data_IF_368164845233
#
_entry.id   IF_368164845233
#
_cell.length_a   1.000
_cell.length_b   1.000
_cell.length_c   1.000
_cell.angle_alpha   90.00
_cell.angle_beta   90.00
_cell.angle_gamma   90.00
#
_symmetry.space_group_name_H-M   'P 1'
#
loop_
_entity.id
_entity.type
_entity.pdbx_description
1 polymer ?
#
# COMPACT_ATOMS: atom_id res chain seq x y z
N UNK A 1 -2.60 -6.80 17.31
CA UNK A 1 -2.29 -8.21 17.33
C UNK A 1 -2.08 -8.23 15.90
N UNK A 2 -0.71 -8.77 15.52
CA UNK A 2 -0.22 -8.45 14.28
C UNK A 2 -0.76 -9.76 13.40
N UNK A 3 -1.49 -9.44 12.32
CA UNK A 3 -2.16 -9.99 11.83
C UNK A 3 -1.38 -10.99 10.10
N UNK A 4 -1.57 -12.05 9.76
CA UNK A 4 -0.53 -13.06 8.51
C UNK A 4 -2.12 -12.67 7.29
N UNK A 5 -1.68 -11.77 5.97
CA UNK A 5 -2.30 -12.33 5.17
C UNK A 5 -3.36 -11.26 4.92
N UNK A 6 -3.77 -10.05 4.86
CA UNK A 6 -4.89 -9.22 5.23
C UNK A 6 -5.49 -8.47 4.10
N UNK A 7 -6.50 -8.82 3.64
CA UNK A 7 -7.10 -8.14 2.51
C UNK A 7 -8.59 -7.86 2.80
N UNK A 8 -8.19 -6.32 2.46
CA UNK A 8 -8.82 -4.91 2.33
C UNK A 8 -9.42 -4.79 0.98
N UNK A 9 -10.67 -4.98 0.40
CA UNK A 9 -10.84 -4.95 -0.82
C UNK A 9 -11.84 -3.17 -1.12
N UNK A 10 -11.92 -2.32 -1.84
CA UNK A 10 -13.29 -0.97 -1.67
C UNK A 10 -13.23 -0.35 -0.54
N UNK A 11 -11.92 -0.60 0.30
CA UNK A 11 -12.00 -0.06 1.96
C UNK A 11 -11.98 1.93 1.49
N UNK A 12 -12.73 2.40 2.27
CA UNK A 12 -12.29 4.43 1.94
C UNK A 12 -11.32 4.60 3.05
N UNK A 13 -11.16 4.11 3.91
CA UNK A 13 -9.79 4.28 5.10
C UNK A 13 -9.60 2.68 6.08
N UNK A 14 -8.10 2.48 5.87
CA UNK A 14 -7.61 1.38 6.37
C UNK A 14 -6.76 2.19 7.34
N UNK A 15 -6.46 1.20 8.54
CA UNK A 15 -5.22 1.36 9.13
C UNK A 15 -4.80 -0.34 9.30
N UNK A 16 -3.37 -0.61 8.47
CA UNK A 16 -3.20 -1.88 8.72
C UNK A 16 -1.73 -2.47 9.30
N UNK A 17 -1.49 -3.39 10.62
CA UNK A 17 -0.56 -3.53 10.61
C UNK A 17 -0.26 -4.92 10.47
N UNK A 18 0.63 -5.44 9.80
CA UNK A 18 0.76 -7.30 9.50
C UNK A 18 1.41 -7.44 8.83
N UNK A 19 1.92 -8.59 7.93
CA UNK A 19 2.58 -9.29 7.06
C UNK A 19 2.08 -10.03 5.86
N UNK A 20 1.94 -8.92 4.78
CA UNK A 20 1.26 -9.66 3.93
C UNK A 20 -0.02 -8.67 3.65
N UNK A 21 -0.50 -7.23 3.20
CA UNK A 21 -1.28 -6.43 3.24
C UNK A 21 -1.61 -6.61 1.55
N UNK A 22 -2.90 -6.71 1.25
CA UNK A 22 -3.66 -6.69 -0.02
C UNK A 22 -4.62 -5.63 -0.21
N UNK A 23 -4.78 -4.31 -0.44
CA UNK A 23 -5.79 -3.42 -0.52
C UNK A 23 -6.00 -3.11 -2.18
N UNK A 24 -6.81 -3.93 -2.84
CA UNK A 24 -7.09 -3.16 -4.04
C UNK A 24 -8.04 -2.25 -4.09
N UNK A 25 -8.20 -0.85 -4.95
CA UNK A 25 -8.78 -0.22 -4.81
C UNK A 25 -9.54 0.71 -3.93
N UNK A 26 -8.53 0.77 -2.77
CA UNK A 26 -8.71 1.33 -1.21
C UNK A 26 -8.27 2.64 -1.59
N UNK A 27 -9.46 3.79 -0.71
CA UNK A 27 -8.56 5.26 -0.40
C UNK A 27 -8.25 4.90 0.99
N UNK A 28 -6.87 5.83 1.43
CA UNK A 28 -7.06 6.71 2.59
C UNK A 28 -6.36 5.09 3.16
N UNK A 29 -5.39 4.72 2.39
CA UNK A 29 -4.42 3.51 3.46
C UNK A 29 -4.17 3.55 4.38
N UNK A 30 -3.29 3.56 5.48
CA UNK A 30 -2.15 3.44 6.11
C UNK A 30 -1.87 2.01 6.17
N UNK A 31 -1.39 1.90 5.88
CA UNK A 31 -0.19 0.55 6.17
C UNK A 31 0.87 0.41 6.16
N UNK A 32 0.93 -0.50 8.02
CA UNK A 32 2.73 -0.61 8.47
C UNK A 32 2.78 -2.04 8.22
N UNK A 33 3.48 -2.90 7.13
CA UNK A 33 3.80 -4.15 6.75
C UNK A 33 5.27 -5.06 6.30
N UNK A 34 5.17 -5.85 5.88
CA UNK A 34 6.04 -6.58 5.33
C UNK A 34 5.43 -7.03 3.93
N UNK A 35 5.51 -6.78 2.72
CA UNK A 35 4.77 -7.04 1.74
C UNK A 35 3.27 -6.50 1.59
N UNK A 36 3.52 -5.53 0.91
CA UNK A 36 2.00 -4.30 0.42
C UNK A 36 1.70 -4.77 -0.98
N UNK A 37 0.67 -4.36 -1.30
CA UNK A 37 -0.18 -5.30 -2.51
C UNK A 37 -1.23 -4.03 -2.94
N UNK A 38 -1.13 -3.05 -2.86
CA UNK A 38 -2.16 -2.13 -3.44
C UNK A 38 -2.43 -1.51 -4.85
N UNK A 39 -3.43 -2.23 -5.38
CA UNK A 39 -3.50 -1.43 -6.75
C UNK A 39 -4.58 -1.14 -7.25
N UNK A 40 -4.37 0.04 -7.78
CA UNK A 40 -5.59 0.98 -7.92
C UNK A 40 -6.42 1.92 -6.97
N UNK A 41 -4.99 2.19 -6.22
CA UNK A 41 -5.66 2.85 -4.81
C UNK A 41 -5.40 4.58 -4.98
N UNK A 42 -5.81 5.24 -4.01
CA UNK A 42 -5.61 6.75 -3.87
C UNK A 42 -5.25 6.59 -2.67
N UNK A 43 -4.40 7.99 -2.37
CA UNK A 43 -4.43 8.36 -0.98
C UNK A 43 -3.37 7.15 0.10
N UNK A 44 -2.36 6.22 -0.40
CA UNK A 44 -1.74 5.57 0.41
C UNK A 44 -0.47 5.98 0.66
N UNK A 45 -0.59 5.26 2.44
CA UNK A 45 0.42 5.88 3.08
C UNK A 45 1.18 4.27 3.21
N UNK A 46 2.45 3.91 3.01
CA UNK A 46 2.93 2.95 3.18
C UNK A 46 3.99 2.65 3.58
N UNK A 47 4.24 2.25 4.59
CA UNK A 47 5.51 1.77 5.32
C UNK A 47 6.03 0.61 5.63
N UNK A 48 6.68 -0.01 4.32
CA UNK A 48 6.65 -1.35 4.44
C UNK A 48 7.94 -2.05 3.33
N UNK A 49 8.36 -3.07 3.73
CA UNK A 49 9.67 -3.61 2.91
C UNK A 49 8.69 -4.72 1.85
N UNK A 50 8.84 -4.32 0.08
CA UNK A 50 8.49 -4.66 -0.57
C UNK A 50 7.23 -4.29 -1.18
N UNK A 51 7.06 -2.89 -1.86
CA UNK A 51 5.59 -2.54 -2.18
C UNK A 51 5.30 -2.70 -3.45
N UNK A 52 4.04 -2.65 -4.24
CA UNK A 52 3.82 -3.02 -5.19
C UNK A 52 2.28 -2.36 -5.30
N UNK A 53 2.40 -0.86 -5.76
CA UNK A 53 1.35 -0.21 -6.12
C UNK A 53 0.79 -0.08 -7.90
N UNK A 54 0.45 -1.19 -8.52
CA UNK A 54 0.39 -0.54 -10.12
C UNK A 54 -1.03 0.31 -9.89
N UNK A 55 -1.13 1.24 -10.94
CA UNK A 55 -1.98 2.31 -11.16
C UNK A 55 -2.75 3.03 -9.89
N UNK A 56 -1.77 3.81 -8.81
CA UNK A 56 -1.87 4.29 -7.70
C UNK A 56 -1.96 5.93 -8.39
N UNK A 57 -2.68 6.65 -7.53
CA UNK A 57 -2.44 8.05 -6.98
C UNK A 57 -2.45 8.41 -6.09
N UNK A 58 -1.51 9.59 -5.70
CA UNK A 58 -1.19 9.65 -4.28
C UNK A 58 -0.17 8.84 -3.26
N UNK A 59 0.40 8.32 -3.65
CA UNK A 59 0.98 7.13 -2.94
C UNK A 59 2.18 7.65 -2.51
N UNK A 60 2.29 7.85 -0.77
CA UNK A 60 3.54 7.91 0.08
C UNK A 60 4.20 6.62 -0.07
N UNK A 61 5.05 6.07 -0.38
CA UNK A 61 5.86 4.63 -0.08
C UNK A 61 7.48 4.98 0.64
N UNK A 62 7.64 4.66 2.00
CA UNK A 62 8.82 4.67 2.29
C UNK A 62 9.09 2.83 2.26
N UNK A 63 10.65 2.69 1.76
CA UNK A 63 11.74 2.11 1.99
C UNK A 63 11.84 1.09 0.67
N UNK A 64 12.82 0.01 1.29
CA UNK A 64 13.77 -0.89 0.18
C UNK A 64 12.57 -1.50 -0.96
N UNK A 65 12.73 -1.34 -2.27
CA UNK A 65 11.61 -2.82 -2.78
C UNK A 65 10.52 -2.22 -3.09
N UNK A 66 10.06 -0.93 -3.32
CA UNK A 66 8.95 -0.50 -4.02
C UNK A 66 8.62 -0.38 -5.73
N UNK A 67 7.62 -0.57 -6.19
CA UNK A 67 7.37 -0.84 -7.58
C UNK A 67 5.53 -0.15 -7.60
N UNK A 68 6.11 0.90 -8.14
CA UNK A 68 4.63 2.21 -8.53
C UNK A 68 4.74 2.24 -10.08
N UNK A 69 3.93 0.81 -10.76
CA UNK A 69 4.03 1.19 -11.86
C UNK A 69 2.48 1.83 -12.57
N UNK A 70 2.45 2.63 -13.27
CA UNK A 70 1.57 3.39 -13.86
C UNK A 70 0.89 4.39 -12.91
N UNK A 71 1.79 4.62 -11.85
CA UNK A 71 1.01 5.46 -11.52
C UNK A 71 1.31 7.37 -11.23
N UNK A 72 0.32 7.86 -10.81
CA UNK A 72 0.53 9.43 -10.50
C UNK A 72 0.72 9.63 -9.46
N UNK A 73 1.75 10.68 -9.31
CA UNK A 73 2.17 11.41 -7.51
C UNK A 73 2.57 10.63 -6.74
N UNK A 74 3.10 9.23 -7.13
CA UNK A 74 3.59 8.46 -6.61
C UNK A 74 5.46 8.95 -5.53
N UNK A 75 5.29 9.15 -4.46
CA UNK A 75 6.88 9.73 -3.62
C UNK A 75 6.93 8.03 -3.10
N UNK A 76 8.14 7.49 -3.66
CA UNK A 76 8.41 6.14 -3.34
C UNK A 76 10.18 6.77 -2.65
N UNK A 77 10.41 6.71 -1.49
CA UNK A 77 11.84 6.55 -0.23
C UNK A 77 12.08 5.67 -0.79
N UNK A 78 13.56 5.08 -1.04
CA UNK A 78 13.70 3.70 -1.00
C UNK A 78 15.11 4.24 -0.07
#
# INVERSE_FOLDING_TARGET
CLSIGVQFPGCSECFCLSIGVQCPGCSDCFCLSIGVQCPGCSDCFCLSIGVQCPGCSDCFCLFMGVQCLGCSDCFCLS
#
